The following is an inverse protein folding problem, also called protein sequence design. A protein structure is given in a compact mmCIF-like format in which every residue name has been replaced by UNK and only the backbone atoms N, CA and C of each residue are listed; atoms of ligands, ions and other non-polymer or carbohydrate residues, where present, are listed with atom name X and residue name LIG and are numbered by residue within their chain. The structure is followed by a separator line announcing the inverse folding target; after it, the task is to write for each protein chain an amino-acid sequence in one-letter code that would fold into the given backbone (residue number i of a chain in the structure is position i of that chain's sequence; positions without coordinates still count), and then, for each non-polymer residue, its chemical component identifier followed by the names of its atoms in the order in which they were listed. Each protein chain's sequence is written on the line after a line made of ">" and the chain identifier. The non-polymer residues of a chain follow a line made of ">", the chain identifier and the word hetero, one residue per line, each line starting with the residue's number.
data_IF_387074718228
#
_entry.id   IF_387074718228
#
_cell.length_a   1.000
_cell.length_b   1.000
_cell.length_c   1.000
_cell.angle_alpha   90.00
_cell.angle_beta   90.00
_cell.angle_gamma   90.00
#
_symmetry.space_group_name_H-M   'P 1'
#
loop_
_entity.id
_entity.type
_entity.pdbx_description
1 polymer ?
#
# COMPACT_ATOMS: atom_id res chain seq x y z
N UNK A 1 28.99 -18.93 24.27
CA UNK A 1 28.00 -18.84 23.59
C UNK A 1 28.56 -17.94 22.80
N UNK A 2 28.31 -18.07 21.45
CA UNK A 2 28.97 -17.19 20.45
C UNK A 2 27.11 -16.84 19.95
N UNK A 3 27.61 -15.18 19.95
CA UNK A 3 25.86 -14.56 19.21
C UNK A 3 25.78 -15.40 18.19
N UNK A 4 24.47 -15.39 18.17
CA UNK A 4 23.65 -16.20 17.25
C UNK A 4 24.00 -14.70 15.75
N UNK A 5 24.44 -15.11 14.96
CA UNK A 5 23.99 -14.96 13.66
C UNK A 5 22.97 -14.13 13.57
N UNK A 6 21.91 -13.32 13.88
CA UNK A 6 20.61 -13.41 13.39
C UNK A 6 20.75 -13.35 11.78
N UNK A 7 19.91 -14.37 11.33
CA UNK A 7 19.88 -14.43 9.48
C UNK A 7 19.17 -13.07 9.19
N UNK A 8 19.11 -12.59 8.27
CA UNK A 8 18.57 -11.40 7.54
C UNK A 8 18.03 -12.09 6.41
N UNK A 9 16.28 -12.40 6.71
CA UNK A 9 15.50 -12.88 5.33
C UNK A 9 14.42 -11.96 5.20
N UNK A 10 14.16 -11.41 3.46
CA UNK A 10 13.49 -10.48 3.01
C UNK A 10 12.32 -11.08 2.53
N UNK A 11 11.27 -11.07 2.72
CA UNK A 11 10.16 -11.76 2.16
C UNK A 11 8.99 -10.49 1.24
N UNK A 12 9.33 -10.59 -0.38
CA UNK A 12 8.68 -9.77 -1.43
C UNK A 12 7.66 -10.01 -2.06
N UNK A 13 6.30 -9.35 -1.72
CA UNK A 13 5.25 -9.81 -2.15
C UNK A 13 4.91 -8.99 -3.24
N UNK A 14 4.61 -9.27 -4.61
CA UNK A 14 3.90 -8.77 -5.52
C UNK A 14 2.68 -9.13 -6.15
N UNK A 15 2.03 -8.13 -7.02
CA UNK A 15 0.76 -8.26 -7.85
C UNK A 15 1.28 -9.31 -8.83
N UNK A 16 0.52 -10.63 -9.21
CA UNK A 16 0.72 -11.18 -9.91
C UNK A 16 -0.37 -10.50 -11.45
N UNK A 17 0.44 -10.82 -12.82
CA UNK A 17 1.54 -9.95 -13.46
C UNK A 17 1.39 -8.91 -14.13
N UNK A 18 1.47 -8.21 -13.45
CA UNK A 18 1.72 -6.75 -14.05
C UNK A 18 3.29 -6.97 -14.09
N UNK A 19 3.68 -6.86 -15.02
CA UNK A 19 5.50 -6.58 -15.94
C UNK A 19 5.35 -5.10 -15.96
N UNK A 20 5.56 -4.60 -14.66
CA UNK A 20 5.67 -3.35 -14.30
C UNK A 20 7.27 -3.02 -14.38
N UNK A 21 7.81 -2.72 -14.82
CA UNK A 21 9.94 -2.40 -14.88
C UNK A 21 10.20 -1.48 -13.96
N UNK A 22 9.64 -0.76 -13.04
CA UNK A 22 9.97 -0.95 -12.11
C UNK A 22 9.75 -1.70 -11.21
N UNK A 23 8.63 -3.08 -11.03
CA UNK A 23 8.47 -3.98 -10.09
C UNK A 23 9.99 -5.16 -9.94
N UNK A 24 10.10 -5.28 -11.46
CA UNK A 24 10.61 -6.36 -11.73
C UNK A 24 12.44 -5.70 -11.36
N UNK A 25 12.88 -3.95 -11.68
CA UNK A 25 13.91 -3.51 -11.52
C UNK A 25 14.15 -3.94 -9.57
N UNK A 26 12.99 -3.65 -9.03
CA UNK A 26 12.99 -3.78 -7.47
C UNK A 26 13.39 -4.84 -7.03
N UNK A 27 12.47 -5.70 -7.92
CA UNK A 27 12.42 -7.35 -7.17
C UNK A 27 14.53 -8.37 -7.66
N UNK A 28 14.89 -7.57 -8.47
CA UNK A 28 16.60 -7.79 -9.38
C UNK A 28 17.22 -6.88 -8.31
N UNK A 29 16.48 -5.91 -7.78
CA UNK A 29 17.62 -4.93 -6.98
C UNK A 29 18.04 -5.85 -5.51
N UNK A 30 16.72 -6.17 -4.74
CA UNK A 30 16.70 -7.37 -3.77
C UNK A 30 17.67 -8.41 -3.88
N UNK A 31 17.22 -9.07 -5.16
CA UNK A 31 18.12 -10.41 -5.18
C UNK A 31 19.34 -10.09 -5.66
N UNK A 32 20.13 -8.70 -6.51
CA UNK A 32 21.29 -8.92 -6.05
C UNK A 32 21.81 -8.42 -4.70
N UNK A 33 21.31 -7.76 -3.91
CA UNK A 33 21.37 -8.08 -2.45
C UNK A 33 21.77 -9.24 -2.07
N UNK A 34 20.99 -10.32 -2.26
CA UNK A 34 20.98 -11.46 -1.61
C UNK A 34 22.66 -12.40 -2.34
N UNK A 35 22.81 -12.12 -3.69
CA UNK A 35 23.60 -12.61 -4.46
C UNK A 35 25.10 -12.07 -3.98
N UNK A 36 25.15 -10.73 -3.59
CA UNK A 36 25.92 -10.02 -3.05
C UNK A 36 26.62 -10.80 -1.59
N UNK A 37 25.92 -10.95 -0.95
CA UNK A 37 25.92 -11.59 0.87
C UNK A 37 25.27 -10.51 1.50
N UNK A 38 25.18 -9.42 1.26
CA UNK A 38 23.70 -8.42 2.28
C UNK A 38 22.38 -8.48 2.93
N UNK A 39 22.52 -9.81 2.44
CA UNK A 39 21.09 -10.15 2.35
C UNK A 39 21.43 -11.51 2.82
N UNK A 40 21.04 -13.18 3.53
CA UNK A 40 21.02 -14.19 3.80
C UNK A 40 19.90 -14.94 3.05
N UNK A 41 18.78 -14.41 2.81
CA UNK A 41 17.92 -14.75 2.11
C UNK A 41 16.58 -14.22 1.70
N UNK A 42 15.81 -14.32 0.21
CA UNK A 42 15.18 -13.86 -0.53
C UNK A 42 14.41 -14.96 -1.42
N UNK A 43 12.95 -14.06 -0.77
CA UNK A 43 11.85 -14.96 -1.04
C UNK A 43 10.44 -14.10 -1.74
N UNK A 44 10.41 -15.13 -2.71
CA UNK A 44 9.29 -13.61 -3.88
C UNK A 44 7.96 -14.33 -3.69
N UNK A 45 6.77 -13.62 -3.48
CA UNK A 45 5.77 -13.98 -3.03
C UNK A 45 4.46 -13.08 -4.05
N UNK A 46 3.38 -14.14 -4.46
CA UNK A 46 2.67 -13.11 -5.25
C UNK A 46 1.15 -13.25 -4.48
N UNK A 47 0.50 -11.78 -4.82
CA UNK A 47 -1.09 -12.17 -4.53
C UNK A 47 -1.90 -11.10 -5.26
N UNK A 48 -3.34 -11.58 -5.03
CA UNK A 48 -3.96 -10.64 -6.40
C UNK A 48 -4.44 -9.22 -5.67
N UNK A 49 -5.00 -8.75 -6.66
CA UNK A 49 -5.11 -6.99 -6.74
C UNK A 49 -6.01 -6.96 -5.81
N UNK A 50 -7.04 -7.58 -4.92
CA UNK A 50 -7.97 -7.36 -4.04
C UNK A 50 -8.61 -8.58 -3.84
N UNK A 51 -8.61 -8.87 -2.56
CA UNK A 51 -9.37 -9.97 -1.40
C UNK A 51 -10.40 -9.32 -0.69
N UNK A 52 -11.68 -10.81 -0.74
CA UNK A 52 -12.66 -10.29 -0.20
C UNK A 52 -12.14 -10.52 1.57
N UNK A 53 -12.81 -9.66 2.24
CA UNK A 53 -12.75 -9.93 3.85
C UNK A 53 -13.16 -10.83 4.37
N UNK A 54 -14.50 -11.93 3.89
CA UNK A 54 -14.89 -12.88 4.10
C UNK A 54 -14.55 -14.02 4.83
N UNK A 55 -14.63 -14.62 5.69
CA UNK A 55 -14.37 -15.82 5.95
C UNK A 55 -14.21 -17.37 4.74
N UNK A 56 -15.02 -17.45 4.05
CA UNK A 56 -14.99 -18.02 2.58
C UNK A 56 -13.72 -17.38 1.36
N UNK A 57 -13.35 -16.60 1.54
CA UNK A 57 -12.32 -15.81 0.80
C UNK A 57 -11.53 -16.76 -0.02
N UNK A 58 -10.80 -17.23 -0.94
CA UNK A 58 -9.75 -18.45 -1.21
C UNK A 58 -8.57 -17.71 -1.02
N UNK A 59 -8.28 -16.67 -0.62
CA UNK A 59 -7.24 -15.88 -0.21
C UNK A 59 -6.86 -15.65 1.28
N UNK A 60 -7.18 -16.74 2.01
CA UNK A 60 -7.20 -16.68 3.76
C UNK A 60 -5.92 -16.12 4.16
N UNK A 61 -5.04 -16.99 3.24
CA UNK A 61 -3.21 -17.04 3.50
C UNK A 61 -2.81 -15.22 3.08
N UNK A 62 -3.69 -14.62 2.16
CA UNK A 62 -3.36 -12.96 2.36
C UNK A 62 -3.73 -12.17 3.18
N UNK A 63 -4.84 -12.66 3.55
CA UNK A 63 -5.36 -11.93 4.83
C UNK A 63 -4.95 -12.49 5.84
N UNK A 64 -4.21 -13.67 6.35
CA UNK A 64 -3.52 -13.81 7.35
C UNK A 64 -1.87 -12.84 7.41
N UNK A 65 -1.22 -12.50 6.12
CA UNK A 65 -0.25 -11.73 5.72
C UNK A 65 -0.34 -10.40 6.25
N UNK A 66 -2.09 -9.95 5.90
CA UNK A 66 -2.13 -8.73 6.16
C UNK A 66 -2.30 -8.85 7.65
N UNK A 67 -3.01 -9.44 8.40
CA UNK A 67 -3.22 -9.30 9.65
C UNK A 67 -1.91 -9.35 10.61
N UNK A 68 -0.91 -10.05 10.06
CA UNK A 68 0.77 -10.14 10.76
C UNK A 68 1.42 -8.79 10.43
N UNK A 69 1.05 -8.39 9.29
CA UNK A 69 1.49 -6.89 8.42
C UNK A 69 1.48 -5.60 9.52
N UNK A 70 -0.20 -5.80 9.88
CA UNK A 70 -1.17 -4.70 10.38
C UNK A 70 -0.46 -4.87 12.26
N UNK A 71 -0.80 -6.02 12.86
CA UNK A 71 0.38 -6.14 13.86
C UNK A 71 1.19 -5.53 14.29
N UNK A 72 2.38 -5.61 13.04
CA UNK A 72 3.67 -4.94 13.11
C UNK A 72 3.49 -3.66 13.10
N UNK A 73 2.57 -2.85 12.40
CA UNK A 73 2.79 -1.79 11.72
C UNK A 73 2.01 -0.59 13.30
N UNK A 74 0.81 -1.56 13.88
CA UNK A 74 0.57 -0.95 15.18
C UNK A 74 1.46 -1.36 16.55
N UNK A 75 2.23 -1.64 16.48
CA UNK A 75 3.37 -1.93 17.56
C UNK A 75 4.16 -1.09 17.43
N UNK A 76 4.61 -0.44 15.85
CA UNK A 76 5.55 0.73 16.08
C UNK A 76 5.19 1.82 15.58
N UNK A 77 3.47 2.34 15.36
CA UNK A 77 3.13 3.20 15.69
C UNK A 77 3.39 3.59 14.08
N UNK A 78 3.10 2.67 13.22
CA UNK A 78 3.43 3.18 11.82
C UNK A 78 1.85 2.67 10.95
N UNK A 79 1.53 3.14 10.38
CA UNK A 79 0.91 2.90 9.50
C UNK A 79 1.22 2.02 8.01
N UNK A 80 0.84 0.89 7.81
CA UNK A 80 0.77 0.36 6.19
C UNK A 80 -0.12 0.69 5.21
N UNK A 81 -1.32 1.63 5.64
CA UNK A 81 -1.89 2.41 5.02
C UNK A 81 -0.99 3.88 4.60
N UNK A 82 -1.54 4.28 3.50
CA UNK A 82 -2.48 3.82 1.91
C UNK A 82 -2.08 2.57 1.27
N UNK A 83 -0.91 2.01 1.80
CA UNK A 83 -0.40 1.19 0.74
C UNK A 83 -1.66 -0.32 0.97
N UNK A 84 -1.93 -0.85 1.61
CA UNK A 84 -2.74 -1.38 1.95
C UNK A 84 -4.21 -0.49 2.27
N UNK A 85 -5.47 -1.15 1.31
CA UNK A 85 -6.70 -0.23 1.47
C UNK A 85 -7.84 -1.48 1.55
N UNK A 86 -8.87 -0.36 2.78
CA UNK A 86 -10.09 -1.97 2.34
C UNK A 86 -10.84 -1.01 1.95
N UNK A 87 -11.83 -1.41 0.97
CA UNK A 87 -12.69 -1.30 -0.19
C UNK A 87 -14.10 -1.79 -0.12
N UNK A 88 -14.72 -1.18 -0.07
CA UNK A 88 -16.36 -1.87 0.20
C UNK A 88 -16.97 -1.63 -1.44
N UNK A 89 -17.48 -3.02 -2.38
CA UNK A 89 -17.88 -2.71 -3.42
C UNK A 89 -19.29 -3.39 -3.44
N UNK A 90 -20.21 -2.61 -4.13
CA UNK A 90 -21.38 -3.55 -4.29
C UNK A 90 -21.14 -4.22 -5.99
N UNK A 91 -22.05 -5.33 -5.61
CA UNK A 91 -21.63 -5.95 -7.09
C UNK A 91 -23.33 -5.53 -7.49
N UNK A 92 -22.96 -5.03 -9.09
CA UNK A 92 -24.07 -4.88 -9.96
C UNK A 92 -25.27 -5.92 -10.00
N UNK A 93 -24.63 -7.00 -9.78
CA UNK A 93 -25.93 -8.20 -10.49
C UNK A 93 -26.28 -9.06 -9.04
N UNK A 94 -25.83 -8.69 -8.27
CA UNK A 94 -26.47 -9.43 -6.54
C UNK A 94 -27.14 -8.38 -5.78
N UNK A 95 -26.64 -7.07 -6.28
CA UNK A 95 -26.58 -6.06 -5.19
C UNK A 95 -26.19 -6.37 -3.77
N UNK A 96 -25.39 -7.14 -3.81
CA UNK A 96 -24.78 -7.78 -2.40
C UNK A 96 -23.59 -6.76 -1.91
N UNK A 97 -23.22 -5.86 -1.29
CA UNK A 97 -21.98 -5.54 -0.96
C UNK A 97 -21.09 -5.54 -0.59
N UNK A 98 -19.96 -6.01 -0.69
CA UNK A 98 -18.85 -6.84 -0.10
C UNK A 98 -17.29 -5.87 0.73
N UNK A 99 -16.65 -6.17 1.28
CA UNK A 99 -15.42 -5.51 1.91
C UNK A 99 -14.67 -6.41 0.99
N UNK A 100 -13.78 -5.38 0.24
CA UNK A 100 -12.19 -6.00 -0.13
C UNK A 100 -10.99 -5.35 0.59
N UNK A 101 -10.23 -6.18 1.02
CA UNK A 101 -8.75 -5.51 1.03
C UNK A 101 -7.73 -5.20 -0.40
N UNK A 102 -7.23 -4.33 -0.49
CA UNK A 102 -6.76 -4.10 -2.14
C UNK A 102 -5.49 -3.97 -1.23
N UNK A 103 -4.27 -4.98 -2.39
CA UNK A 103 -3.03 -5.09 -1.76
C UNK A 103 -2.25 -4.41 -2.38
N UNK A 104 -1.02 -4.16 -2.15
CA UNK A 104 0.38 -2.91 -2.51
C UNK A 104 1.03 -3.55 -3.85
N UNK A 105 1.61 -2.95 -4.92
CA UNK A 105 2.20 -3.63 -5.75
C UNK A 105 3.05 -4.35 -5.32
N UNK A 106 3.84 -3.70 -4.47
CA UNK A 106 5.01 -4.29 -3.95
C UNK A 106 4.87 -4.22 -2.54
N UNK A 107 5.61 -5.48 -1.43
CA UNK A 107 5.57 -4.92 -0.51
C UNK A 107 7.02 -5.76 0.09
N UNK A 108 7.28 -5.22 0.77
CA UNK A 108 8.75 -5.91 1.66
C UNK A 108 8.54 -6.47 2.85
N UNK A 109 9.06 -7.61 3.56
CA UNK A 109 8.74 -7.85 5.31
C UNK A 109 10.38 -8.22 4.91
N UNK A 110 10.82 -7.61 6.22
CA UNK A 110 12.36 -8.37 6.71
C UNK A 110 12.23 -8.95 8.31
N UNK A 111 12.79 -9.93 8.19
CA UNK A 111 13.07 -10.92 9.47
C UNK A 111 14.47 -10.85 9.62
N UNK A 112 14.33 -10.88 10.95
CA UNK A 112 16.05 -11.05 12.21
C UNK A 112 15.45 -12.39 12.36
N UNK A 113 16.27 -13.45 12.04
CA UNK A 113 16.02 -15.13 12.35
C UNK A 113 14.43 -15.06 12.09
N UNK A 114 13.51 -15.42 13.20
CA UNK A 114 12.16 -15.78 12.74
C UNK A 114 11.45 -14.37 13.65
N UNK A 115 12.09 -13.21 14.23
CA UNK A 115 11.47 -11.52 14.01
C UNK A 115 11.08 -10.70 13.06
N UNK A 116 9.81 -10.67 12.78
CA UNK A 116 9.33 -9.67 11.70
C UNK A 116 9.54 -8.15 12.34
N UNK A 117 11.12 -7.27 11.67
CA UNK A 117 11.56 -6.33 12.08
C UNK A 117 10.95 -5.19 11.22
N UNK A 118 10.87 -5.15 9.79
CA UNK A 118 10.11 -4.17 8.73
C UNK A 118 9.16 -4.66 8.05
N UNK A 119 8.41 -3.58 7.87
CA UNK A 119 7.82 -4.03 7.27
C UNK A 119 7.53 -2.50 6.35
N UNK A 120 7.45 -2.64 4.67
CA UNK A 120 7.45 -1.74 3.70
C UNK A 120 6.70 -2.16 2.39
N UNK A 121 5.83 -0.73 1.86
CA UNK A 121 6.20 0.56 2.98
C UNK A 121 5.28 0.97 3.59
N UNK A 122 5.66 1.63 4.42
CA UNK A 122 4.60 1.98 5.94
C UNK A 122 4.56 3.31 5.80
N UNK A 123 3.90 4.38 6.42
CA UNK A 123 4.12 5.58 7.19
C UNK A 123 4.14 6.27 8.46
N UNK A 124 4.92 6.79 9.34
CA UNK A 124 4.89 7.01 10.37
C UNK A 124 4.24 8.78 10.60
N UNK A 125 3.11 8.88 10.03
CA UNK A 125 2.48 10.35 10.27
C UNK A 125 3.20 11.57 9.22
N UNK A 126 5.13 11.64 8.96
CA UNK A 126 5.29 12.88 8.44
C UNK A 126 5.91 12.24 7.23
N UNK A 127 6.38 11.41 7.10
CA UNK A 127 6.97 11.04 5.97
C UNK A 127 6.43 9.29 5.62
N UNK A 128 6.19 8.74 4.33
CA UNK A 128 5.96 7.79 3.84
C UNK A 128 7.47 6.93 3.48
N UNK A 129 7.79 5.80 4.07
CA UNK A 129 9.10 5.30 3.80
C UNK A 129 8.64 4.29 2.54
N UNK A 130 9.30 4.18 1.27
CA UNK A 130 8.99 3.14 0.35
C UNK A 130 9.86 1.72 0.06
N UNK A 131 9.14 1.10 -0.36
CA UNK A 131 10.44 -0.06 -0.81
C UNK A 131 11.67 0.50 -1.90
N UNK A 132 11.84 1.18 -2.04
CA UNK A 132 12.91 1.82 -3.34
C UNK A 132 13.80 2.71 -2.22
N UNK A 133 13.72 3.29 -1.04
CA UNK A 133 14.04 4.01 0.18
C UNK A 133 14.92 2.91 0.59
N UNK A 134 14.11 1.79 1.00
CA UNK A 134 15.19 0.68 1.72
C UNK A 134 15.75 -0.23 0.89
N UNK A 135 15.55 -0.50 -0.53
CA UNK A 135 16.08 -1.22 -1.20
C UNK A 135 17.58 -0.09 -1.61
N UNK A 136 17.32 0.98 -1.43
CA UNK A 136 18.96 1.83 -1.95
C UNK A 136 19.42 1.98 -0.56
N UNK A 137 18.84 1.69 0.59
CA UNK A 137 19.47 1.65 1.68
C UNK A 137 20.44 0.55 1.94
N UNK A 138 19.98 -0.95 1.43
CA UNK A 138 20.27 -2.17 2.08
C UNK A 138 21.86 -1.89 0.75
N UNK A 139 21.21 -1.81 -0.06
CA UNK A 139 22.58 -1.72 -1.13
C UNK A 139 23.58 -0.87 -0.77
N UNK A 140 23.79 -0.06 -0.09
CA UNK A 140 24.73 0.72 0.87
C UNK A 140 25.31 -0.44 1.81
N UNK A 141 24.82 -1.38 2.28
CA UNK A 141 25.16 -2.28 3.29
C UNK A 141 26.25 -3.23 2.58
N UNK A 142 27.60 -3.66 3.72
CA UNK A 142 28.54 -4.40 3.09
C UNK A 142 28.49 -6.06 3.70
N UNK A 143 27.13 -6.19 4.97
CA UNK A 143 27.23 -7.16 5.25
C UNK A 143 25.18 -7.56 5.58
N UNK A 144 25.20 -8.63 6.20
CA UNK A 144 23.56 -8.86 6.49
C UNK A 144 23.76 -7.91 8.13
N UNK A 145 24.44 -7.76 8.91
CA UNK A 145 24.48 -7.29 10.38
C UNK A 145 24.13 -5.34 10.12
N UNK A 146 25.13 -5.47 8.67
CA UNK A 146 24.91 -3.92 8.59
C UNK A 146 23.73 -3.40 8.32
N UNK A 147 23.57 -4.02 6.98
CA UNK A 147 21.57 -4.04 6.61
C UNK A 147 20.57 -4.11 7.70
N UNK A 148 20.90 -4.89 8.40
CA UNK A 148 19.85 -5.13 9.70
C UNK A 148 20.01 -3.49 10.41
N UNK A 149 21.04 -3.08 10.58
CA UNK A 149 21.22 -1.56 11.44
C UNK A 149 20.45 -0.80 10.27
N UNK A 150 21.18 -0.76 9.45
CA UNK A 150 20.38 0.67 8.18
C UNK A 150 18.81 0.65 8.19
N UNK A 151 17.77 -0.76 8.60
CA UNK A 151 16.58 -0.76 8.40
C UNK A 151 16.18 -0.45 9.68
N UNK A 152 16.98 -1.09 10.93
CA UNK A 152 16.23 -0.60 12.12
C UNK A 152 15.90 1.06 11.89
N UNK A 153 16.72 1.58 11.82
CA UNK A 153 17.06 3.00 11.54
C UNK A 153 15.86 4.03 11.10
N UNK A 154 15.26 2.95 10.49
CA UNK A 154 14.18 3.93 9.19
C UNK A 154 12.74 3.21 10.24
N UNK A 155 12.99 1.81 11.29
CA UNK A 155 11.76 1.63 12.10
C UNK A 155 11.64 2.42 13.89
N UNK A 156 10.76 2.93 13.82
CA UNK A 156 10.26 3.56 15.23
C UNK A 156 10.33 2.66 15.89
N UNK A 157 11.19 2.73 16.98
CA UNK A 157 11.25 1.70 18.08
C UNK A 157 10.48 1.74 18.64
N UNK A 158 9.55 0.74 18.64
CA UNK A 158 8.26 -0.16 19.01
C UNK A 158 7.97 0.93 20.71
N UNK A 159 7.15 1.86 20.54
CA UNK A 159 6.42 2.41 22.13
C UNK A 159 6.21 1.44 22.85
N UNK A 160 7.18 0.89 24.05
CA UNK A 160 6.70 0.15 24.85
C UNK A 160 5.66 0.30 25.35
N UNK A 161 4.97 -1.27 25.54
CA UNK A 161 3.38 -1.13 25.59
C UNK A 161 2.48 0.45 26.15
N UNK A 162 1.80 0.94 25.06
CA UNK A 162 1.09 1.96 25.53
C UNK A 162 -0.28 1.50 26.12
N UNK A 163 -0.40 2.33 26.76
CA UNK A 163 -1.39 2.32 27.64
C UNK A 163 -2.51 2.39 26.90
N UNK A 164 -3.46 1.65 27.57
CA UNK A 164 -4.69 1.26 26.81
C UNK A 164 -5.79 2.61 26.42
N UNK A 165 -5.91 3.19 25.28
CA UNK A 165 -6.59 4.06 24.91
C UNK A 165 -8.00 4.14 25.60
N UNK A 166 -7.30 5.61 26.57
CA UNK A 166 -8.96 5.64 27.14
C UNK A 166 -10.25 5.82 26.11
N UNK A 167 -11.60 4.89 26.68
CA UNK A 167 -12.72 5.79 25.80
C UNK A 167 -13.07 7.29 26.17
N UNK A 168 -13.15 7.43 24.77
CA UNK A 168 -13.51 9.40 24.71
C UNK A 168 -14.90 9.33 25.58
N UNK A 169 -14.72 9.52 26.56
CA UNK A 169 -16.21 9.81 27.12
C UNK A 169 -16.70 10.93 26.92
N UNK A 170 -17.54 10.82 26.35
CA UNK A 170 -18.69 12.07 25.96
C UNK A 170 -18.89 13.29 26.82
N UNK A 171 -18.11 14.52 26.74
CA UNK A 171 -19.06 15.17 27.15
C UNK A 171 -20.02 16.14 27.02
N UNK A 172 -21.07 15.73 27.21
CA UNK A 172 -22.19 16.60 26.82
C UNK A 172 -22.09 18.22 27.35
N UNK A 173 -21.97 18.78 26.38
CA UNK A 173 -22.58 20.40 26.73
C UNK A 173 -22.67 21.20 25.57
N UNK A 174 -23.82 22.15 25.90
CA UNK A 174 -24.63 22.56 25.12
C UNK A 174 -24.97 24.23 25.25
N UNK A 175 -25.10 24.45 24.07
CA UNK A 175 -25.91 26.20 23.64
C UNK A 175 -24.54 27.07 23.15
N UNK A 176 -24.69 27.54 21.98
CA UNK A 176 -24.67 28.76 21.49
C UNK A 176 -24.39 29.99 21.44
N UNK A 177 -24.20 30.93 20.45
CA UNK A 177 -24.18 30.95 19.53
C UNK A 177 -23.44 32.29 18.63
N UNK A 178 -23.21 32.54 17.19
CA UNK A 178 -22.53 33.70 16.41
C UNK A 178 -21.40 34.28 15.76
N UNK A 179 -21.63 34.47 14.59
CA UNK A 179 -22.18 34.94 13.21
C UNK A 179 -21.06 35.09 12.36
N UNK A 180 -21.19 34.30 11.11
CA UNK A 180 -20.73 35.03 9.37
C UNK A 180 -19.59 35.89 9.41
N UNK A 181 -18.72 35.14 8.78
CA UNK A 181 -18.65 35.16 7.34
C UNK A 181 -18.02 37.07 6.71
N UNK A 182 -16.63 36.73 5.91
CA UNK A 182 -16.71 37.00 4.53
C UNK A 182 -15.05 36.24 4.02
N UNK A 183 -15.05 35.44 2.75
CA UNK A 183 -14.37 35.15 1.59
C UNK A 183 -12.47 35.48 2.08
N UNK A 184 -11.78 33.97 1.96
CA UNK A 184 -11.14 34.00 0.17
C UNK A 184 -11.16 32.51 -0.31
N UNK A 185 -11.97 32.15 -0.59
CA UNK A 185 -11.94 30.40 -1.21
C UNK A 185 -11.04 30.23 -2.16
N UNK A 186 -9.81 29.87 -1.50
CA UNK A 186 -8.71 29.42 -1.86
C UNK A 186 -9.22 27.90 -2.03
N UNK A 187 -10.07 27.39 -3.68
CA UNK A 187 -10.23 25.68 -3.70
C UNK A 187 -8.69 24.74 -3.67
N UNK A 188 -8.72 24.70 -2.59
CA UNK A 188 -7.47 23.65 -1.72
C UNK A 188 -8.23 22.36 -2.21
N UNK A 189 -8.07 21.99 -3.77
CA UNK A 189 -8.61 20.57 -4.32
C UNK A 189 -7.85 19.95 -4.25
N UNK A 190 -8.41 19.34 -2.44
CA UNK A 190 -7.82 18.30 -1.86
C UNK A 190 -8.18 16.94 -2.54
N UNK A 191 -6.83 16.19 -3.03
CA UNK A 191 -7.40 14.92 -3.18
C UNK A 191 -8.47 13.86 -2.58
N UNK A 192 -9.40 13.49 -3.06
CA UNK A 192 -10.16 12.18 -2.54
C UNK A 192 -9.81 11.13 -2.32
N UNK A 193 -8.47 10.67 -2.51
CA UNK A 193 -7.92 9.56 -2.20
C UNK A 193 -7.05 9.21 -1.27
N UNK A 194 -6.21 10.55 -0.95
CA UNK A 194 -5.17 10.83 0.43
C UNK A 194 -5.05 12.48 0.71
N UNK A 195 -6.25 12.96 0.43
CA UNK A 195 -6.37 14.58 1.19
C UNK A 195 -4.85 14.99 0.77
N UNK A 196 -4.54 14.45 -0.15
CA UNK A 196 -3.00 15.30 -0.67
C UNK A 196 -3.01 16.60 -1.73
N UNK A 197 -2.07 18.03 -1.58
CA UNK A 197 -2.30 18.41 -2.56
C UNK A 197 -2.35 18.04 -4.19
N UNK A 198 -3.63 18.26 -4.91
CA UNK A 198 -3.61 18.37 -6.51
C UNK A 198 -3.19 19.37 -7.09
N UNK A 199 -2.45 19.02 -8.09
CA UNK A 199 -1.45 19.59 -9.10
C UNK A 199 -2.93 19.71 -10.75
N UNK A 200 -3.31 20.61 -10.57
CA UNK A 200 -4.15 21.15 -12.04
C UNK A 200 -3.31 21.08 -13.40
N UNK A 201 -3.78 20.64 -14.16
CA UNK A 201 -3.17 20.82 -15.41
C UNK A 201 -3.61 20.55 -16.43
N UNK A 202 -5.00 21.66 -17.22
CA UNK A 202 -5.56 22.26 -18.23
C UNK A 202 -6.98 21.09 -18.23
N UNK A 203 -7.27 21.06 -16.64
CA UNK A 203 -8.59 20.42 -16.64
C UNK A 203 -8.00 19.32 -16.01
N UNK A 204 -7.10 18.24 -16.01
CA UNK A 204 -7.16 17.05 -15.53
C UNK A 204 -5.78 17.06 -13.93
N UNK A 205 -6.13 16.40 -13.27
CA UNK A 205 -5.88 16.99 -11.80
C UNK A 205 -5.00 15.51 -11.03
N UNK A 206 -3.61 15.73 -11.08
CA UNK A 206 -2.88 14.70 -10.42
C UNK A 206 -2.72 14.88 -9.22
N UNK A 207 -2.51 13.60 -8.14
CA UNK A 207 -2.05 13.36 -7.09
C UNK A 207 -0.60 13.39 -7.23
N UNK A 208 0.27 13.66 -6.11
CA UNK A 208 1.85 13.65 -6.62
C UNK A 208 1.96 12.12 -5.47
N UNK A 209 1.35 12.30 -4.14
CA UNK A 209 1.63 11.16 -3.09
C UNK A 209 0.76 9.72 -3.74
N UNK A 210 0.16 9.88 -4.40
CA UNK A 210 -0.78 8.33 -4.60
C UNK A 210 -1.17 8.12 -5.85
N UNK A 211 -0.75 9.35 -6.79
CA UNK A 211 -0.66 8.80 -8.43
C UNK A 211 -2.10 8.74 -8.80
N UNK A 212 -3.44 9.51 -8.05
CA UNK A 212 -4.59 9.96 -8.69
C UNK A 212 -4.41 10.60 -9.75
N UNK A 213 -5.41 10.44 -11.01
CA UNK A 213 -5.98 11.28 -11.71
C UNK A 213 -7.14 11.22 -12.16
N UNK A 214 -7.39 12.95 -12.10
CA UNK A 214 -9.07 12.92 -12.81
C UNK A 214 -9.58 14.18 -13.18
N UNK A 215 -10.91 14.64 -13.20
CA UNK A 215 -11.00 15.88 -14.19
C UNK A 215 -11.74 16.50 -13.59
N UNK A 216 -12.50 17.22 -12.85
CA UNK A 216 -12.82 18.81 -12.17
C UNK A 216 -13.81 19.48 -12.74
N UNK A 217 -15.06 18.20 -12.67
CA UNK A 217 -16.52 18.33 -13.06
C UNK A 217 -17.11 20.01 -12.37
N UNK A 218 -18.01 20.62 -13.77
CA UNK A 218 -17.94 21.82 -13.19
C UNK A 218 -18.67 22.08 -11.92
N UNK A 219 -19.56 21.15 -11.56
CA UNK A 219 -20.02 21.06 -9.82
C UNK A 219 -19.44 21.19 -8.80
N UNK A 220 -17.88 21.02 -8.97
CA UNK A 220 -16.82 21.31 -7.77
C UNK A 220 -16.46 19.34 -7.40
N UNK A 221 -17.10 18.59 -7.97
CA UNK A 221 -16.93 17.18 -7.55
C UNK A 221 -15.92 16.61 -9.14
N UNK A 222 -14.92 15.48 -7.97
CA UNK A 222 -14.48 14.96 -9.10
C UNK A 222 -14.41 13.73 -9.40
N UNK A 223 -14.31 13.65 -11.00
CA UNK A 223 -14.56 12.43 -11.82
C UNK A 223 -13.20 11.76 -11.84
N UNK A 224 -13.30 10.33 -11.52
CA UNK A 224 -11.92 9.53 -11.87
C UNK A 224 -12.21 9.05 -13.50
N UNK A 225 -11.76 9.52 -14.03
CA UNK A 225 -11.24 8.90 -15.49
C UNK A 225 -10.55 8.05 -15.68
N UNK A 226 -10.29 6.90 -15.11
CA UNK A 226 -9.88 5.70 -15.85
C UNK A 226 -9.93 5.73 -16.93
N UNK A 227 -8.66 5.67 -17.85
CA UNK A 227 -8.81 5.20 -19.21
C UNK A 227 -9.73 3.39 -18.93
N UNK A 228 -10.51 3.69 -19.38
CA UNK A 228 -11.55 2.29 -19.82
C UNK A 228 -11.15 2.28 -21.04
N UNK A 229 -10.31 0.82 -21.06
CA UNK A 229 -10.00 0.75 -22.70
C UNK A 229 -11.05 -0.12 -23.31
N UNK A 230 -10.91 0.52 -24.59
CA UNK A 230 -12.04 0.74 -25.85
C UNK A 230 -12.37 -0.72 -25.79
N UNK A 231 -13.87 -0.82 -25.79
CA UNK A 231 -14.52 -2.11 -25.51
C UNK A 231 -14.42 -2.35 -27.52
N UNK A 232 -13.25 -3.35 -27.01
CA UNK A 232 -13.43 -4.01 -28.38
C UNK A 232 -14.83 -4.31 -29.56
N UNK A 233 -15.01 -4.14 -30.62
CA UNK A 233 -16.50 -4.48 -30.95
C UNK A 233 -16.13 -5.91 -31.19
N UNK A 234 -17.05 -6.64 -30.68
CA UNK A 234 -17.61 -7.74 -31.58
C UNK A 234 -17.45 -8.48 -33.04
N UNK A 235 -16.09 -9.08 -33.03
CA UNK A 235 -16.23 -9.39 -34.61
C UNK A 235 -17.20 -10.89 -34.12
N UNK A 236 -18.36 -10.96 -35.14
CA UNK A 236 -19.31 -12.04 -34.79
C UNK A 236 -18.75 -13.10 -36.12
N UNK A 237 -19.79 -14.30 -35.68
CA UNK A 237 -19.00 -15.11 -35.55
C UNK A 237 -18.63 -15.61 -36.89
N UNK A 238 -17.26 -16.07 -37.38
CA UNK A 238 -16.45 -16.68 -38.38
C UNK A 238 -17.64 -18.25 -38.98
N UNK A 239 -18.02 -17.87 -40.65
CA UNK A 239 -18.42 -19.31 -40.78
C UNK A 239 -17.51 -20.12 -41.26
N UNK A 240 -17.06 -21.25 -40.24
CA UNK A 240 -16.39 -22.12 -41.13
C UNK A 240 -16.74 -23.29 -42.06
N UNK A 241 -15.74 -22.93 -43.37
CA UNK A 241 -15.80 -23.31 -44.37
C UNK A 241 -15.56 -25.26 -44.76
N UNK A 242 -16.01 -26.45 -45.31
CA UNK A 242 -15.61 -27.25 -45.22
C UNK A 242 -14.32 -27.48 -46.19
N UNK A 243 -13.47 -28.47 -46.17
CA UNK A 243 -12.22 -29.04 -46.89
C UNK A 243 -12.73 -29.79 -47.91
N UNK A 244 -12.04 -29.60 -49.32
CA UNK A 244 -12.46 -30.31 -50.46
C UNK A 244 -11.58 -31.39 -50.84
#
# INVERSE_FOLDING_TARGET
>A
MNARSQTLTVVCHVRAPLLLEPVDSQVESVRACEDEGTIDEFLVRSWPKAVSRSEESPYQEVLETYKRLQRWADRHDVSISPPFRTRTTTSQITDETETVLVTPLLCLEYYLGDELVGVYPHSNGEETITTEDVIARIRCADDPASAAEELAALTPEPDGPSPPRADPTIATEDDAPGSVETDAWTRSATCPDCEGQLIDGQGLVACRECGWTGTIAENGGYGSTSPEASTDADPGPVRSVPPR
#
